data_IF_975511077169
#
_entry.id   IF_975511077169
#
_cell.length_a   1.000
_cell.length_b   1.000
_cell.length_c   1.000
_cell.angle_alpha   90.00
_cell.angle_beta   90.00
_cell.angle_gamma   90.00
#
_symmetry.space_group_name_H-M   'P 1'
#
loop_
_entity.id
_entity.type
_entity.pdbx_description
1 polymer ?
#
# COMPACT_ATOMS: atom_id res chain seq x y z
N UNK A 1 -46.02 22.20 -9.92
CA UNK A 1 -45.75 20.98 -10.83
C UNK A 1 -44.33 20.95 -10.32
N UNK A 2 -44.13 20.16 -10.09
CA UNK A 2 -42.54 19.46 -9.86
C UNK A 2 -42.10 19.09 -10.33
N UNK A 3 -40.97 19.78 -11.15
CA UNK A 3 -40.09 19.17 -12.01
C UNK A 3 -39.23 17.95 -11.50
N UNK A 4 -39.64 16.84 -12.50
CA UNK A 4 -38.60 15.41 -11.88
C UNK A 4 -37.36 15.86 -12.16
N UNK A 5 -36.60 16.24 -11.94
CA UNK A 5 -35.27 16.08 -11.61
C UNK A 5 -35.06 14.38 -12.21
N UNK A 6 -34.46 14.20 -13.45
CA UNK A 6 -34.04 13.04 -13.84
C UNK A 6 -33.08 12.52 -13.36
N UNK A 7 -33.11 11.72 -12.02
CA UNK A 7 -31.79 11.29 -11.51
C UNK A 7 -31.15 10.00 -12.32
N UNK A 8 -29.95 10.31 -13.16
CA UNK A 8 -29.66 9.16 -14.13
C UNK A 8 -28.01 8.51 -12.76
N UNK A 9 -27.90 7.26 -13.38
CA UNK A 9 -26.44 6.84 -12.37
C UNK A 9 -25.38 6.45 -13.10
N UNK A 10 -24.37 6.91 -12.90
CA UNK A 10 -23.20 6.47 -13.34
C UNK A 10 -21.87 5.83 -12.40
N UNK A 11 -21.93 4.94 -13.05
CA UNK A 11 -20.84 3.71 -12.17
C UNK A 11 -19.03 4.06 -12.65
N UNK A 12 -18.32 3.99 -11.63
CA UNK A 12 -16.85 4.36 -11.71
C UNK A 12 -16.23 3.66 -13.04
N UNK A 13 -15.30 4.06 -13.68
CA UNK A 13 -14.71 3.71 -15.34
C UNK A 13 -13.72 2.60 -14.63
N UNK A 14 -13.25 2.46 -13.60
CA UNK A 14 -12.24 1.39 -12.94
C UNK A 14 -13.13 0.99 -11.76
N UNK A 15 -13.29 -0.40 -11.84
CA UNK A 15 -13.98 -0.88 -10.65
C UNK A 15 -13.03 -2.20 -9.99
N UNK A 16 -13.50 -1.82 -9.03
CA UNK A 16 -11.88 -2.87 -8.15
C UNK A 16 -12.21 -4.03 -8.16
N UNK A 17 -13.38 -4.81 -8.54
CA UNK A 17 -13.44 -6.22 -8.89
C UNK A 17 -13.02 -6.34 -10.52
N UNK A 18 -13.34 -5.92 -11.64
CA UNK A 18 -12.40 -5.98 -12.88
C UNK A 18 -10.68 -5.95 -12.47
N UNK A 19 -10.90 -5.30 -12.03
CA UNK A 19 -9.03 -4.94 -11.61
C UNK A 19 -8.85 -6.55 -10.76
N UNK A 20 -9.41 -6.97 -9.85
CA UNK A 20 -8.97 -7.93 -9.60
C UNK A 20 -8.96 -9.52 -9.91
N UNK A 21 -10.43 -9.16 -10.69
CA UNK A 21 -10.40 -10.25 -11.62
C UNK A 21 -9.69 -10.60 -13.23
N UNK A 22 -9.03 -9.50 -13.59
CA UNK A 22 -7.71 -9.32 -14.46
C UNK A 22 -6.67 -10.07 -13.75
N UNK A 23 -6.29 -9.91 -12.57
CA UNK A 23 -5.25 -10.34 -11.68
C UNK A 23 -5.57 -11.80 -12.04
N UNK A 24 -6.69 -12.64 -11.21
CA UNK A 24 -6.59 -14.04 -11.11
C UNK A 24 -6.89 -14.65 -12.81
N UNK A 25 -7.31 -13.67 -13.67
CA UNK A 25 -6.77 -13.93 -15.21
C UNK A 25 -5.62 -14.31 -15.61
N UNK A 26 -4.80 -13.03 -14.95
CA UNK A 26 -2.94 -13.26 -15.71
C UNK A 26 -2.61 -14.49 -14.92
N UNK A 27 -2.93 -14.77 -13.56
CA UNK A 27 -2.92 -15.64 -12.11
C UNK A 27 -2.71 -17.31 -13.00
N UNK A 28 -4.06 -17.62 -13.03
CA UNK A 28 -4.77 -18.08 -14.04
C UNK A 28 -3.85 -19.23 -14.93
N UNK A 29 -3.85 -18.02 -16.53
CA UNK A 29 -3.18 -18.22 -17.31
C UNK A 29 -2.21 -18.19 -17.32
N UNK A 30 -1.24 -17.57 -16.33
CA UNK A 30 0.68 -18.09 -16.40
C UNK A 30 0.55 -19.18 -15.90
N UNK A 31 0.09 -19.25 -15.14
CA UNK A 31 -0.03 -21.02 -14.26
C UNK A 31 0.46 -22.07 -15.58
N UNK A 32 -1.07 -21.87 -16.12
CA UNK A 32 -1.19 -22.91 -16.80
C UNK A 32 -0.11 -23.19 -18.59
N UNK A 33 0.25 -21.69 -18.75
CA UNK A 33 1.33 -21.55 -19.65
C UNK A 33 2.77 -22.15 -19.46
N UNK A 34 3.06 -21.65 -18.36
CA UNK A 34 3.98 -21.92 -17.47
C UNK A 34 3.98 -23.89 -17.26
N UNK A 35 3.41 -24.26 -17.01
CA UNK A 35 2.99 -26.05 -17.08
C UNK A 35 3.03 -26.40 -18.20
N UNK A 36 2.83 -25.73 -19.15
CA UNK A 36 2.63 -26.63 -20.45
C UNK A 36 3.72 -26.11 -21.37
N UNK A 37 4.32 -25.04 -20.92
CA UNK A 37 5.87 -24.86 -21.40
C UNK A 37 6.88 -25.77 -20.15
N UNK A 38 6.61 -26.55 -19.82
CA UNK A 38 7.25 -27.49 -18.52
C UNK A 38 9.01 -28.11 -19.34
N UNK A 39 8.93 -28.42 -20.79
CA UNK A 39 10.12 -28.87 -21.10
C UNK A 39 9.98 -30.56 -21.06
N UNK A 40 10.49 -30.63 -22.36
CA UNK A 40 10.09 -32.20 -22.35
C UNK A 40 8.81 -33.10 -22.41
N UNK A 41 8.21 -33.23 -23.14
CA UNK A 41 7.00 -34.42 -23.39
C UNK A 41 7.21 -35.42 -22.22
N UNK A 42 8.08 -36.07 -21.99
CA UNK A 42 8.64 -37.17 -21.17
C UNK A 42 7.88 -36.57 -19.25
N UNK A 43 8.47 -35.69 -19.55
CA UNK A 43 8.09 -35.00 -18.04
C UNK A 43 6.92 -34.82 -17.44
N UNK A 44 6.21 -33.95 -18.96
CA UNK A 44 4.67 -33.71 -18.79
C UNK A 44 4.07 -34.81 -18.67
N UNK A 45 3.94 -35.98 -19.42
CA UNK A 45 3.73 -37.11 -19.49
C UNK A 45 3.43 -38.04 -18.42
N UNK A 46 4.78 -37.81 -17.34
CA UNK A 46 4.91 -38.46 -16.35
C UNK A 46 4.07 -37.91 -14.94
N UNK A 47 3.77 -36.02 -15.06
CA UNK A 47 3.79 -35.35 -14.22
C UNK A 47 1.99 -35.50 -14.62
N UNK A 48 1.57 -36.55 -15.24
CA UNK A 48 -0.17 -36.90 -15.62
C UNK A 48 -0.58 -37.81 -15.24
N UNK A 49 0.66 -39.10 -16.02
CA UNK A 49 0.77 -40.42 -15.91
C UNK A 49 0.75 -41.08 -14.28
N UNK A 50 1.86 -40.92 -13.70
CA UNK A 50 2.42 -40.82 -12.48
C UNK A 50 1.60 -39.89 -11.36
N UNK A 51 0.53 -39.45 -11.63
CA UNK A 51 -0.12 -38.32 -10.79
C UNK A 51 0.05 -38.78 -8.62
N UNK A 52 1.47 -37.90 -8.50
CA UNK A 52 1.27 -37.85 -6.77
C UNK A 52 1.29 -37.01 -6.34
N UNK A 53 0.13 -36.48 -5.95
CA UNK A 53 -0.14 -35.23 -4.57
C UNK A 53 1.17 -34.81 -4.16
N UNK A 54 2.01 -35.50 -4.01
CA UNK A 54 3.28 -34.60 -3.41
C UNK A 54 4.48 -34.27 -4.14
N UNK A 55 4.18 -34.77 -5.63
CA UNK A 55 6.08 -34.68 -6.34
C UNK A 55 5.69 -33.78 -7.75
N UNK A 56 3.96 -33.64 -7.63
CA UNK A 56 3.42 -33.68 -9.17
C UNK A 56 2.99 -31.94 -9.35
N UNK A 57 3.36 -31.35 -10.25
CA UNK A 57 2.65 -30.15 -10.42
C UNK A 57 1.88 -29.80 -11.37
N UNK A 58 1.13 -30.82 -11.46
CA UNK A 58 -0.47 -30.85 -12.20
C UNK A 58 -1.46 -30.32 -11.70
N UNK A 59 -1.40 -30.81 -10.26
CA UNK A 59 -2.35 -30.54 -9.55
C UNK A 59 -2.34 -28.35 -9.02
N UNK A 60 -1.13 -28.88 -8.93
CA UNK A 60 -1.29 -26.58 -8.97
C UNK A 60 -1.59 -25.49 -9.96
N UNK A 61 -1.16 -26.47 -10.98
CA UNK A 61 -2.24 -26.06 -12.61
C UNK A 61 -3.81 -26.61 -12.14
N UNK A 62 -4.07 -27.64 -12.18
CA UNK A 62 -5.93 -27.92 -12.19
C UNK A 62 -6.31 -27.06 -11.22
N UNK A 63 -5.51 -26.91 -9.62
CA UNK A 63 -6.10 -26.44 -9.02
C UNK A 63 -6.18 -24.57 -8.83
N UNK A 64 -5.26 -24.41 -9.13
CA UNK A 64 -5.15 -23.20 -9.56
C UNK A 64 -6.20 -22.38 -10.42
N UNK A 65 -6.34 -23.37 -12.07
CA UNK A 65 -7.70 -22.96 -12.94
C UNK A 65 -8.89 -23.22 -12.02
N UNK A 66 -8.66 -24.36 -11.18
CA UNK A 66 -10.66 -24.28 -10.98
C UNK A 66 -10.65 -23.10 -9.86
N UNK A 67 -9.86 -23.10 -8.83
CA UNK A 67 -10.11 -21.50 -7.85
C UNK A 67 -9.92 -19.92 -8.74
N UNK A 68 -9.33 -19.57 -9.80
CA UNK A 68 -9.76 -19.21 -10.57
C UNK A 68 -11.07 -18.64 -11.08
N UNK A 69 -11.22 -19.77 -11.58
CA UNK A 69 -12.53 -19.88 -12.17
C UNK A 69 -13.99 -19.26 -11.33
N UNK A 70 -13.40 -20.06 -10.13
CA UNK A 70 -14.44 -20.02 -9.24
C UNK A 70 -14.41 -18.59 -8.42
N UNK A 71 -13.38 -17.84 -8.28
CA UNK A 71 -13.19 -16.56 -7.22
C UNK A 71 -13.90 -15.56 -8.40
N UNK A 72 -13.53 -15.91 -10.04
CA UNK A 72 -13.91 -15.31 -10.75
C UNK A 72 -15.54 -14.70 -10.82
N UNK A 73 -16.30 -16.11 -10.40
CA UNK A 73 -18.00 -16.19 -10.71
C UNK A 73 -18.12 -16.18 -9.19
N UNK A 74 -17.79 -15.74 -8.25
CA UNK A 74 -18.02 -14.95 -6.68
C UNK A 74 -17.57 -13.82 -6.79
N UNK A 75 -16.70 -13.25 -7.10
CA UNK A 75 -16.50 -11.73 -7.40
C UNK A 75 -17.23 -11.11 -8.69
N UNK A 76 -17.92 -11.66 -9.52
CA UNK A 76 -19.11 -10.91 -10.27
C UNK A 76 -20.30 -11.16 -9.66
N UNK A 77 -20.25 -12.39 -8.75
CA UNK A 77 -21.68 -13.00 -8.12
C UNK A 77 -21.82 -11.23 -6.93
N UNK A 78 -20.89 -10.86 -6.21
CA UNK A 78 -20.60 -10.05 -5.19
C UNK A 78 -20.65 -9.01 -5.85
N UNK A 79 -20.22 -8.77 -7.05
CA UNK A 79 -21.04 -6.91 -7.62
C UNK A 79 -22.26 -6.71 -7.84
N UNK A 80 -22.50 -8.37 -8.62
CA UNK A 80 -24.22 -8.38 -8.66
C UNK A 80 -25.12 -7.86 -7.36
N UNK A 81 -24.55 -8.37 -6.30
CA UNK A 81 -25.58 -8.44 -5.11
C UNK A 81 -25.11 -6.85 -4.59
N UNK A 82 -23.67 -6.16 -4.72
CA UNK A 82 -23.30 -5.22 -4.11
C UNK A 82 -24.56 -4.34 -5.09
N UNK A 83 -24.84 -4.21 -6.15
CA UNK A 83 -25.45 -3.61 -7.31
C UNK A 83 -26.91 -3.35 -7.00
N UNK A 84 -27.38 -4.65 -6.62
CA UNK A 84 -28.88 -4.85 -6.01
C UNK A 84 -29.22 -4.46 -4.45
N UNK A 85 -27.82 -4.52 -3.80
CA UNK A 85 -28.11 -3.81 -2.73
C UNK A 85 -28.71 -2.28 -2.54
N UNK A 86 -27.83 -1.50 -3.87
CA UNK A 86 -28.01 0.07 -3.75
C UNK A 86 -29.20 0.33 -3.95
N UNK A 87 -29.95 -0.86 -4.44
CA UNK A 87 -31.46 -0.30 -4.97
C UNK A 87 -32.45 -1.00 -3.52
N UNK A 88 -31.95 -1.76 -3.41
CA UNK A 88 -32.73 -2.05 -1.67
C UNK A 88 -31.67 -2.16 -0.53
N UNK A 89 -32.05 -0.72 -0.12
CA UNK A 89 -30.77 -0.57 0.90
C UNK A 89 -30.97 -1.71 2.13
N UNK A 90 -32.84 -1.81 2.59
CA UNK A 90 -32.92 -2.34 3.86
C UNK A 90 -33.05 -3.96 3.52
N UNK A 91 -33.14 -4.36 2.67
CA UNK A 91 -32.35 -5.98 2.63
C UNK A 91 -31.73 -6.76 3.10
N UNK A 92 -31.84 -7.41 4.08
CA UNK A 92 -30.93 -7.95 5.01
C UNK A 92 -30.60 -9.04 4.89
N UNK A 93 -31.08 -9.79 3.72
CA UNK A 93 -30.38 -11.24 2.74
C UNK A 93 -29.85 -10.55 2.02
N UNK A 94 -29.67 -9.43 1.22
CA UNK A 94 -28.96 -9.29 0.09
C UNK A 94 -27.45 -8.96 0.97
N UNK A 95 -26.99 -8.19 2.04
CA UNK A 95 -25.97 -8.34 2.96
C UNK A 95 -25.60 -9.55 3.50
N UNK A 96 -26.64 -10.59 4.10
CA UNK A 96 -25.68 -11.56 4.00
C UNK A 96 -25.40 -12.23 3.21
N UNK A 97 -25.82 -12.47 2.03
CA UNK A 97 -25.52 -13.33 0.80
C UNK A 97 -24.02 -12.54 0.81
N UNK A 98 -24.06 -11.08 0.59
CA UNK A 98 -22.62 -10.82 0.02
C UNK A 98 -21.30 -11.01 1.14
N UNK A 99 -21.95 -10.42 2.37
CA UNK A 99 -21.23 -10.93 3.80
C UNK A 99 -20.37 -12.81 3.85
N UNK A 100 -21.19 -13.34 3.28
CA UNK A 100 -21.23 -14.80 3.21
C UNK A 100 -20.03 -15.06 1.63
N UNK A 101 -20.27 -14.87 0.76
CA UNK A 101 -19.39 -14.68 -0.86
C UNK A 101 -17.96 -14.23 0.08
N UNK A 102 -17.99 -13.23 0.35
CA UNK A 102 -17.23 -12.87 1.08
C UNK A 102 -16.05 -13.64 1.83
N UNK A 103 -16.80 -14.66 2.82
CA UNK A 103 -16.28 -15.12 4.05
C UNK A 103 -15.71 -16.28 2.99
N UNK A 104 -16.64 -16.68 2.07
CA UNK A 104 -16.07 -17.92 1.18
C UNK A 104 -14.89 -17.60 0.02
N UNK A 105 -15.06 -16.39 -0.04
CA UNK A 105 -13.95 -15.98 -1.07
C UNK A 105 -12.57 -16.28 0.00
N UNK A 106 -12.46 -15.47 1.34
CA UNK A 106 -11.75 -15.32 2.00
C UNK A 106 -10.75 -16.64 2.41
N UNK A 107 -11.70 -17.88 2.84
CA UNK A 107 -11.46 -19.25 3.17
C UNK A 107 -10.89 -19.43 1.86
N UNK A 108 -11.23 -19.91 0.30
CA UNK A 108 -10.92 -20.18 -0.77
C UNK A 108 -9.24 -19.45 -0.78
N UNK A 109 -9.29 -18.43 -0.41
CA UNK A 109 -7.95 -17.68 -0.97
C UNK A 109 -6.84 -18.18 0.35
N UNK A 110 -7.38 -18.06 1.48
CA UNK A 110 -6.76 -18.64 2.46
C UNK A 110 -5.67 -20.28 2.67
N UNK A 111 -7.14 -21.27 2.10
CA UNK A 111 -6.44 -22.34 2.15
C UNK A 111 -5.39 -22.38 1.01
N UNK A 112 -5.75 -21.74 -0.24
CA UNK A 112 -4.61 -21.47 -1.77
C UNK A 112 -3.53 -21.22 -1.16
N UNK A 113 -3.41 -19.90 -0.34
CA UNK A 113 -1.86 -19.90 0.19
C UNK A 113 -1.27 -20.62 0.73
N UNK A 114 -2.44 -21.21 2.02
CA UNK A 114 -1.73 -22.48 2.57
C UNK A 114 -1.00 -23.82 2.27
N UNK A 115 -2.33 -24.51 0.87
CA UNK A 115 -2.04 -25.35 0.12
C UNK A 115 -0.42 -24.84 -0.77
N UNK A 116 -0.49 -23.62 -1.79
CA UNK A 116 0.64 -23.90 -2.23
C UNK A 116 2.00 -23.36 -1.03
N UNK A 117 1.88 -22.60 -0.41
CA UNK A 117 2.70 -22.72 0.62
C UNK A 117 3.23 -24.23 0.53
N UNK A 118 2.08 -24.87 1.28
CA UNK A 118 2.79 -26.17 2.08
C UNK A 118 3.07 -27.08 1.13
N UNK A 119 2.59 -27.16 -0.60
CA UNK A 119 3.35 -27.35 -1.75
C UNK A 119 5.04 -26.55 -1.67
N UNK A 120 4.88 -25.80 -1.81
CA UNK A 120 6.64 -24.99 -2.01
C UNK A 120 7.19 -25.65 -1.27
N UNK A 121 7.14 -25.88 0.35
CA UNK A 121 7.66 -26.65 1.37
C UNK A 121 7.64 -27.70 1.16
N UNK A 122 6.91 -29.02 0.82
CA UNK A 122 7.53 -30.40 0.37
C UNK A 122 8.40 -30.57 -0.96
N UNK A 123 8.13 -29.63 -1.77
CA UNK A 123 9.12 -29.88 -2.97
C UNK A 123 10.07 -29.29 -2.62
N UNK A 124 10.37 -28.43 -1.57
CA UNK A 124 11.57 -28.15 -1.04
C UNK A 124 12.44 -28.76 -0.38
N UNK A 125 11.72 -29.52 0.47
CA UNK A 125 12.25 -30.36 1.37
C UNK A 125 12.43 -31.87 1.10
N UNK A 126 11.88 -32.63 0.33
CA UNK A 126 12.00 -33.54 -0.69
C UNK A 126 13.30 -33.24 -1.80
N UNK A 127 14.49 -33.91 -1.49
CA UNK A 127 15.87 -33.67 -2.07
C UNK A 127 15.54 -33.99 -3.77
N UNK A 128 14.51 -33.67 -4.18
CA UNK A 128 14.07 -34.08 -6.19
C UNK A 128 14.50 -33.09 -6.67
N UNK A 129 15.20 -31.70 -5.83
CA UNK A 129 15.66 -30.67 -6.81
C UNK A 129 16.59 -30.31 -7.31
N UNK A 130 17.24 -31.39 -7.69
CA UNK A 130 18.63 -32.04 -9.02
C UNK A 130 17.71 -32.51 -10.19
N UNK A 131 16.54 -33.04 -10.13
CA UNK A 131 15.77 -33.52 -11.13
C UNK A 131 14.95 -33.20 -11.72
N UNK A 132 14.39 -31.75 -11.41
CA UNK A 132 13.40 -31.25 -11.64
C UNK A 132 13.62 -29.67 -12.96
N UNK A 133 12.83 -29.74 -13.54
CA UNK A 133 12.83 -28.88 -14.94
C UNK A 133 12.70 -27.36 -14.49
N UNK A 134 13.50 -26.75 -14.86
CA UNK A 134 13.18 -25.11 -14.15
C UNK A 134 12.00 -24.66 -14.23
N UNK A 135 11.47 -24.73 -15.87
CA UNK A 135 9.81 -24.30 -15.62
C UNK A 135 9.51 -24.57 -14.65
N UNK A 136 9.62 -25.94 -13.94
CA UNK A 136 8.36 -26.19 -12.67
C UNK A 136 8.61 -25.56 -11.56
N UNK A 137 10.07 -25.21 -11.30
CA UNK A 137 10.38 -24.19 -10.29
C UNK A 137 9.28 -22.67 -10.54
N UNK A 138 9.87 -22.48 -11.68
CA UNK A 138 8.72 -21.23 -11.80
C UNK A 138 7.31 -21.28 -12.21
N UNK A 139 6.61 -21.97 -12.06
CA UNK A 139 5.47 -22.54 -11.82
C UNK A 139 5.08 -22.58 -10.13
N UNK A 140 5.61 -23.02 -9.87
CA UNK A 140 5.61 -22.96 -7.79
C UNK A 140 5.86 -21.47 -7.50
N UNK A 141 6.68 -21.14 -7.99
CA UNK A 141 7.26 -19.45 -7.46
C UNK A 141 5.67 -18.73 -8.11
N UNK A 142 5.97 -18.33 -9.12
CA UNK A 142 4.27 -17.62 -9.51
C UNK A 142 3.30 -17.97 -8.98
N UNK A 143 2.92 -19.15 -8.46
CA UNK A 143 1.31 -19.71 -8.33
C UNK A 143 1.30 -18.93 -6.28
N UNK A 144 2.50 -19.60 -6.16
CA UNK A 144 2.65 -18.39 -4.23
C UNK A 144 2.91 -16.83 -4.57
N UNK A 145 3.60 -16.08 -5.66
CA UNK A 145 3.51 -14.48 -5.30
C UNK A 145 2.19 -14.55 -6.08
N UNK A 146 1.66 -15.10 -7.07
CA UNK A 146 0.04 -14.55 -7.39
C UNK A 146 -0.80 -14.65 -6.02
N UNK A 147 -0.81 -16.06 -5.36
CA UNK A 147 -1.53 -16.22 -3.91
C UNK A 147 -1.76 -14.79 -3.65
N UNK A 148 -0.05 -14.30 -2.68
CA UNK A 148 0.27 -13.80 -1.79
C UNK A 148 -0.46 -11.91 -2.62
N UNK A 149 -0.12 -11.88 -3.43
CA UNK A 149 -0.82 -10.64 -4.13
C UNK A 149 -2.65 -10.30 -4.11
N UNK A 150 -3.03 -11.91 -4.84
CA UNK A 150 -4.89 -12.18 -4.33
C UNK A 150 -4.94 -11.73 -2.65
N UNK A 151 -4.44 -12.20 -1.87
CA UNK A 151 -5.15 -12.64 -0.19
C UNK A 151 -5.11 -10.92 -0.19
N UNK A 152 -4.37 -9.99 -0.01
CA UNK A 152 -4.94 -8.28 0.04
C UNK A 152 -6.40 -8.35 -0.56
N UNK A 153 -6.11 -8.36 -1.92
CA UNK A 153 -7.71 -7.67 -2.25
C UNK A 153 -8.77 -8.70 -2.30
N UNK A 154 -8.66 -10.01 -1.60
CA UNK A 154 -9.32 -10.21 -1.01
C UNK A 154 -10.53 -10.03 0.26
N UNK A 155 -8.88 -9.73 1.19
CA UNK A 155 -9.18 -8.89 2.57
C UNK A 155 -10.10 -7.63 2.19
N UNK A 156 -9.34 -6.67 1.52
CA UNK A 156 -9.69 -5.80 1.34
C UNK A 156 -11.34 -5.36 0.42
N UNK A 157 -11.93 -6.54 -0.30
CA UNK A 157 -12.96 -6.38 -1.00
C UNK A 157 -14.38 -5.89 -0.35
N UNK A 158 -14.47 -6.17 0.38
CA UNK A 158 -15.68 -5.84 1.67
C UNK A 158 -15.69 -4.39 1.33
N UNK A 159 -14.36 -4.02 1.67
CA UNK A 159 -14.24 -2.18 2.20
C UNK A 159 -14.45 -1.30 0.84
N UNK A 160 -14.02 -1.80 -0.27
CA UNK A 160 -14.02 -1.67 -1.55
C UNK A 160 -15.43 -1.28 -1.77
N UNK A 161 -16.44 -2.92 -2.18
CA UNK A 161 -18.02 -2.85 -2.49
C UNK A 161 -18.70 -1.93 -1.33
N UNK A 162 -18.56 -1.63 0.08
CA UNK A 162 -19.34 -0.63 0.56
C UNK A 162 -19.07 0.61 0.06
N UNK A 163 -17.67 0.79 -0.08
CA UNK A 163 -17.11 2.04 -0.67
C UNK A 163 -18.19 2.54 -2.12
N UNK A 164 -18.39 0.93 -3.13
CA UNK A 164 -19.27 1.18 -3.88
C UNK A 164 -20.53 1.59 -3.92
N UNK A 165 -20.95 1.33 -2.27
CA UNK A 165 -22.55 1.91 -1.99
C UNK A 165 -22.46 3.20 -1.28
N UNK A 166 -21.11 3.60 -1.68
CA UNK A 166 -21.46 5.16 -1.42
C UNK A 166 -21.16 6.24 -2.40
N UNK A 167 -21.33 5.63 -3.45
CA UNK A 167 -21.20 6.40 -4.92
C UNK A 167 -22.24 6.59 -5.51
N UNK A 168 -23.28 6.41 -4.85
CA UNK A 168 -24.61 7.21 -5.48
C UNK A 168 -24.53 8.48 -5.37
N UNK A 169 -23.77 9.15 -6.10
CA UNK A 169 -23.99 10.61 -6.38
C UNK A 169 -25.06 11.06 -7.08
N UNK A 170 -25.82 12.06 -5.91
CA UNK A 170 -26.98 12.39 -6.72
C UNK A 170 -26.77 13.46 -7.45
N UNK A 171 -26.32 13.42 -8.71
CA UNK A 171 -26.62 14.28 -9.95
C UNK A 171 -27.46 15.26 -10.06
N UNK A 172 -27.79 16.48 -8.45
CA UNK A 172 -28.27 17.47 -8.89
C UNK A 172 -27.73 18.42 -10.26
N UNK A 173 -28.35 19.32 -11.22
CA UNK A 173 -27.73 20.49 -12.12
C UNK A 173 -27.20 21.17 -10.86
N UNK A 174 -27.16 21.55 -9.91
CA UNK A 174 -26.37 22.58 -9.11
C UNK A 174 -24.75 21.81 -8.73
N UNK A 175 -24.89 20.63 -8.65
CA UNK A 175 -23.57 19.70 -8.51
C UNK A 175 -22.28 19.62 -9.66
N UNK A 176 -23.17 19.92 -10.86
CA UNK A 176 -21.90 20.00 -11.88
C UNK A 176 -21.07 21.38 -11.70
N UNK A 177 -21.59 22.37 -11.27
CA UNK A 177 -21.10 24.00 -10.78
C UNK A 177 -19.72 23.52 -9.99
N UNK A 178 -20.00 22.49 -8.81
CA UNK A 178 -19.47 22.22 -7.43
C UNK A 178 -18.42 21.15 -8.17
N UNK A 179 -17.82 20.70 -8.98
CA UNK A 179 -17.43 19.43 -9.77
C UNK A 179 -15.60 20.00 -9.32
N UNK A 180 -15.57 19.55 -7.57
CA UNK A 180 -14.16 19.25 -7.45
C UNK A 180 -13.36 18.60 -8.60
N UNK A 181 -12.99 18.80 -9.65
CA UNK A 181 -12.10 18.24 -10.68
C UNK A 181 -10.83 17.47 -9.83
N UNK A 182 -11.06 16.30 -9.77
CA UNK A 182 -9.61 15.92 -9.13
C UNK A 182 -8.81 16.29 -9.82
N UNK A 183 -7.29 16.27 -8.68
CA UNK A 183 -6.33 17.27 -9.19
C UNK A 183 -5.97 16.30 -10.57
N UNK A 184 -5.75 17.27 -11.54
CA UNK A 184 -5.62 16.16 -12.66
C UNK A 184 -3.76 15.93 -12.77
N UNK A 185 -3.42 14.77 -12.20
CA UNK A 185 -1.80 14.56 -12.02
C UNK A 185 -1.31 14.57 -13.35
N UNK A 186 -1.74 14.64 -14.46
CA UNK A 186 -1.45 15.08 -15.56
C UNK A 186 -1.20 16.76 -15.51
N UNK A 187 -1.97 17.14 -15.29
CA UNK A 187 -1.37 18.97 -14.70
C UNK A 187 -0.22 19.32 -14.10
N UNK A 188 -0.51 18.49 -13.07
CA UNK A 188 0.57 18.79 -11.70
C UNK A 188 1.53 18.00 -12.90
N UNK A 189 2.13 16.91 -12.94
CA UNK A 189 3.50 16.60 -13.64
C UNK A 189 3.80 17.72 -15.07
N UNK A 190 2.74 17.99 -15.71
CA UNK A 190 3.34 18.69 -16.58
C UNK A 190 3.68 20.94 -16.21
N UNK A 191 3.00 20.54 -14.98
CA UNK A 191 3.62 21.91 -14.37
C UNK A 191 5.36 21.30 -13.79
N UNK A 192 5.43 20.67 -13.80
CA UNK A 192 7.13 19.95 -13.09
C UNK A 192 7.82 19.78 -14.44
N UNK A 193 7.35 19.68 -15.54
CA UNK A 193 8.44 19.36 -16.98
C UNK A 193 9.63 20.13 -16.86
N UNK A 194 9.40 21.39 -16.46
CA UNK A 194 11.04 22.16 -16.50
C UNK A 194 11.80 21.87 -16.02
N UNK A 195 11.77 20.93 -14.86
CA UNK A 195 12.39 20.58 -13.93
C UNK A 195 12.93 19.27 -13.91
N UNK A 196 12.80 18.45 -15.25
CA UNK A 196 12.41 16.96 -15.34
C UNK A 196 14.11 16.52 -15.89
N UNK A 197 14.73 17.23 -15.96
CA UNK A 197 16.10 16.65 -16.14
C UNK A 197 16.80 16.28 -14.40
N UNK A 198 16.63 17.29 -14.15
CA UNK A 198 17.04 17.13 -12.43
C UNK A 198 16.46 15.76 -12.39
N UNK A 199 15.09 15.58 -12.12
CA UNK A 199 14.43 14.39 -12.01
C UNK A 199 14.35 13.12 -12.36
N UNK A 200 15.07 13.46 -13.54
CA UNK A 200 15.14 11.75 -14.05
C UNK A 200 17.15 11.85 -13.44
N UNK A 201 17.76 12.33 -13.43
CA UNK A 201 19.32 12.42 -12.84
C UNK A 201 19.05 12.03 -11.75
N UNK A 202 17.66 12.21 -10.24
CA UNK A 202 17.87 11.92 -9.43
C UNK A 202 17.19 10.44 -8.88
N UNK A 203 16.12 10.09 -10.09
CA UNK A 203 15.82 8.72 -10.65
C UNK A 203 16.55 7.81 -11.14
N UNK A 204 17.64 8.24 -11.41
CA UNK A 204 19.22 7.31 -11.77
C UNK A 204 19.83 6.92 -10.25
N UNK A 205 20.17 8.25 -9.85
CA UNK A 205 20.56 8.30 -9.04
C UNK A 205 19.78 6.80 -7.66
N UNK A 206 18.29 7.29 -7.92
CA UNK A 206 17.62 6.55 -6.86
C UNK A 206 18.13 4.97 -6.67
N UNK A 207 17.65 4.63 -8.31
CA UNK A 207 17.95 3.52 -8.61
C UNK A 207 18.79 2.85 -8.38
N UNK A 208 20.39 3.46 -8.19
CA UNK A 208 21.34 2.71 -8.31
C UNK A 208 21.51 2.82 -6.16
N UNK A 209 20.96 3.79 -5.31
CA UNK A 209 20.94 4.12 -4.48
C UNK A 209 20.44 2.77 -3.61
N UNK A 210 19.19 2.71 -3.97
CA UNK A 210 18.14 1.22 -4.08
C UNK A 210 18.42 -0.30 -3.89
N UNK A 211 19.73 -0.02 -5.21
CA UNK A 211 20.37 -1.73 -5.65
C UNK A 211 21.65 -1.90 -4.80
N UNK A 212 22.09 -0.49 -4.18
CA UNK A 212 23.33 -0.80 -3.44
C UNK A 212 22.78 -1.44 -1.71
N UNK A 213 21.69 -1.02 -1.59
CA UNK A 213 21.27 -1.26 -0.37
C UNK A 213 20.26 -2.69 -0.16
N UNK A 214 20.20 -2.91 -1.59
CA UNK A 214 19.05 -4.50 -1.59
C UNK A 214 20.69 -5.41 -1.77
N UNK A 215 21.64 -4.82 -2.24
CA UNK A 215 22.62 -5.95 -2.74
C UNK A 215 24.15 -6.17 -1.43
N UNK A 216 23.98 -5.06 -0.61
CA UNK A 216 24.65 -5.01 0.88
C UNK A 216 24.18 -6.35 1.78
N UNK A 217 23.12 -6.64 2.45
CA UNK A 217 23.41 -8.10 3.00
C UNK A 217 23.33 -9.10 2.39
N UNK A 218 23.71 -9.62 0.85
CA UNK A 218 23.80 -10.67 0.56
C UNK A 218 25.44 -10.73 0.44
N UNK A 219 26.19 -9.40 -0.03
CA UNK A 219 28.18 -9.75 0.15
C UNK A 219 28.20 -9.58 1.19
N UNK A 220 27.26 -9.31 2.44
CA UNK A 220 27.41 -9.35 3.92
C UNK A 220 27.62 -10.76 4.21
N UNK A 221 27.07 -11.52 3.61
CA UNK A 221 26.67 -12.81 3.60
C UNK A 221 28.00 -13.34 3.38
N UNK A 222 28.50 -13.22 2.28
CA UNK A 222 29.76 -14.05 1.63
C UNK A 222 31.20 -13.86 2.64
N UNK A 223 31.25 -12.57 3.05
CA UNK A 223 32.15 -11.99 3.86
C UNK A 223 31.83 -12.75 5.09
N UNK A 224 30.90 -13.16 5.95
CA UNK A 224 30.59 -14.37 7.02
C UNK A 224 31.39 -15.42 6.64
N UNK A 225 30.60 -15.76 5.45
CA UNK A 225 31.20 -17.37 5.32
C UNK A 225 32.14 -17.59 4.33
N UNK A 226 33.06 -15.98 3.90
CA UNK A 226 34.60 -16.36 3.81
C UNK A 226 35.39 -16.59 5.13
N UNK A 227 35.03 -15.50 6.24
CA UNK A 227 35.82 -15.03 7.01
C UNK A 227 35.48 -16.61 7.94
N UNK A 228 34.91 -17.33 8.14
CA UNK A 228 34.56 -19.27 8.49
C UNK A 228 35.77 -20.11 7.92
N UNK A 229 35.35 -19.93 6.52
CA UNK A 229 36.03 -20.99 5.84
C UNK A 229 37.86 -20.56 5.25
N UNK A 230 38.12 -19.60 4.36
CA UNK A 230 39.05 -18.92 3.85
C UNK A 230 39.12 -17.46 4.18
N UNK A 231 40.38 -16.59 4.41
CA UNK A 231 40.73 -15.94 4.74
C UNK A 231 41.48 -15.17 3.44
N UNK A 232 42.24 -16.68 2.25
CA UNK A 232 42.49 -15.09 1.25
C UNK A 232 41.91 -13.91 0.55
N UNK A 233 40.38 -14.64 0.17
CA UNK A 233 39.50 -13.57 -0.38
C UNK A 233 38.98 -12.35 0.64
N UNK A 234 39.04 -12.21 1.52
CA UNK A 234 38.14 -11.60 2.54
C UNK A 234 38.39 -9.96 2.42
N UNK A 235 39.91 -9.63 2.32
CA UNK A 235 39.86 -8.21 2.01
C UNK A 235 39.09 -7.79 0.73
N UNK A 236 39.55 -8.59 -0.18
CA UNK A 236 39.34 -8.16 -1.51
C UNK A 236 36.75 -7.94 -1.56
N UNK A 237 36.37 -8.97 -1.06
CA UNK A 237 35.29 -8.43 -0.31
C UNK A 237 34.87 -7.68 0.75
N UNK A 238 35.83 -7.07 1.65
CA UNK A 238 35.48 -6.38 2.31
C UNK A 238 35.82 -5.20 2.14
N UNK A 239 36.74 -4.71 0.45
CA UNK A 239 36.93 -3.30 0.06
C UNK A 239 35.79 -3.23 -1.29
N UNK A 240 34.96 -4.24 -1.65
CA UNK A 240 34.34 -4.23 -2.41
C UNK A 240 32.33 -4.57 -1.97
N UNK A 241 32.36 -4.49 -0.68
CA UNK A 241 31.25 -3.91 0.19
C UNK A 241 31.70 -2.46 0.45
N UNK A 242 32.19 -2.26 0.90
CA UNK A 242 32.96 -0.69 1.69
C UNK A 242 32.39 -0.49 -0.25
N UNK A 243 33.11 -0.25 -0.97
CA UNK A 243 32.56 0.53 -2.14
C UNK A 243 31.46 0.09 -2.49
N UNK A 244 30.12 0.08 -2.35
CA UNK A 244 29.21 -0.75 -2.48
C UNK A 244 28.26 0.26 -1.26
N UNK A 245 28.85 0.40 -0.16
CA UNK A 245 28.31 1.16 0.83
C UNK A 245 28.66 2.85 0.53
N UNK A 246 29.82 3.32 0.31
CA UNK A 246 30.22 4.06 0.18
C UNK A 246 29.90 5.19 -1.48
N UNK A 247 29.50 4.10 -2.58
CA UNK A 247 28.69 4.39 -4.11
C UNK A 247 27.23 4.57 -3.75
N UNK A 248 26.93 3.96 -3.03
CA UNK A 248 25.22 3.81 -2.51
C UNK A 248 25.11 4.95 -1.71
N UNK A 249 26.11 5.51 -0.69
CA UNK A 249 25.64 6.91 0.15
C UNK A 249 25.57 7.67 -1.19
N UNK A 250 26.59 8.18 -1.66
CA UNK A 250 26.87 8.87 -2.27
C UNK A 250 25.57 8.96 -3.38
N UNK A 251 25.18 8.18 -4.16
CA UNK A 251 23.99 8.13 -5.20
C UNK A 251 22.81 8.63 -4.17
N UNK A 252 22.72 8.02 -2.90
CA UNK A 252 21.50 8.36 -2.04
C UNK A 252 21.54 10.12 -1.51
N UNK A 253 22.60 10.42 -1.64
CA UNK A 253 22.76 11.97 -1.29
C UNK A 253 22.72 12.76 -2.70
N UNK A 254 23.37 12.40 -4.11
CA UNK A 254 22.95 12.80 -4.78
C UNK A 254 21.47 13.17 -5.42
N UNK A 255 21.13 11.83 -5.32
CA UNK A 255 19.17 11.55 -5.25
C UNK A 255 18.57 12.66 -4.25
N UNK A 256 19.02 12.79 -3.06
CA UNK A 256 18.55 13.68 -2.20
C UNK A 256 18.64 15.27 -2.33
N UNK A 257 19.68 15.42 -2.98
CA UNK A 257 19.76 17.17 -3.33
C UNK A 257 19.16 17.12 -4.53
N UNK A 258 19.16 16.16 -5.63
CA UNK A 258 18.38 17.01 -6.96
C UNK A 258 17.03 16.56 -6.51
N UNK A 259 16.26 15.88 -5.90
CA UNK A 259 14.94 16.06 -5.63
C UNK A 259 14.31 17.16 -4.77
N UNK A 260 15.10 17.94 -4.22
CA UNK A 260 14.92 19.05 -3.17
C UNK A 260 15.19 20.42 -3.78
N UNK A 261 16.29 20.38 -4.80
CA UNK A 261 16.43 20.98 -5.78
C UNK A 261 15.21 21.58 -6.63
N UNK A 262 14.81 20.02 -7.29
CA UNK A 262 13.68 20.23 -8.32
C UNK A 262 12.63 20.96 -7.32
N UNK A 263 12.40 20.35 -6.21
CA UNK A 263 11.21 20.99 -5.41
C UNK A 263 11.09 22.66 -5.49
N UNK A 264 12.43 23.33 -5.05
CA UNK A 264 12.86 24.53 -4.48
C UNK A 264 12.30 25.08 -5.68
N UNK A 265 12.75 24.66 -7.37
CA UNK A 265 12.83 25.38 -8.42
C UNK A 265 11.38 25.66 -8.71
N UNK A 266 10.56 24.63 -8.70
CA UNK A 266 9.19 24.02 -8.90
C UNK A 266 8.26 24.84 -7.83
N UNK A 267 8.59 25.48 -6.40
CA UNK A 267 7.73 26.22 -6.05
C UNK A 267 8.28 27.40 -6.22
N UNK A 268 9.16 27.58 -6.52
CA UNK A 268 9.88 29.18 -6.78
C UNK A 268 8.67 29.53 -8.06
N UNK A 269 8.79 29.02 -8.86
CA UNK A 269 8.45 29.17 -10.02
C UNK A 269 6.84 29.05 -10.02
N UNK A 270 6.11 28.10 -9.01
CA UNK A 270 4.43 28.06 -8.77
C UNK A 270 4.26 29.59 -8.29
N UNK A 271 5.08 29.93 -6.86
CA UNK A 271 4.79 31.29 -6.46
C UNK A 271 5.06 32.64 -7.15
N UNK A 272 5.73 32.58 -8.55
CA UNK A 272 5.96 33.74 -9.07
C UNK A 272 4.50 33.69 -10.21
N UNK A 273 4.33 32.42 -10.65
CA UNK A 273 2.73 32.28 -11.53
C UNK A 273 1.84 33.03 -10.72
N UNK A 274 1.51 32.47 -9.41
CA UNK A 274 0.55 32.58 -9.13
C UNK A 274 0.27 34.03 -8.26
N UNK A 275 1.37 34.60 -8.03
CA UNK A 275 1.44 35.86 -7.38
C UNK A 275 0.88 37.07 -8.68
N UNK A 276 1.72 36.96 -9.70
CA UNK A 276 1.01 37.22 -11.03
C UNK A 276 -0.11 37.21 -11.63
N UNK A 277 -0.85 35.66 -11.32
CA UNK A 277 -1.68 36.04 -11.56
C UNK A 277 -2.81 36.48 -10.94
N UNK A 278 -2.87 36.55 -9.42
CA UNK A 278 -3.67 37.31 -7.98
C UNK A 278 -3.17 38.79 -8.75
N UNK A 279 -2.18 39.09 -8.94
CA UNK A 279 -2.47 41.06 -9.41
C UNK A 279 -3.01 41.16 -10.66
N UNK A 280 -3.52 40.52 -10.93
CA UNK A 280 -4.59 40.64 -12.60
C UNK A 280 -6.44 40.36 -12.32
N UNK A 281 -5.86 39.91 -11.26
CA UNK A 281 -7.76 39.65 -10.88
C UNK A 281 -8.18 41.24 -10.83
N UNK A 282 -10.14 40.73 -10.74
CA UNK A 282 -10.76 42.75 -10.93
C UNK A 282 -11.04 42.73 -9.16
N UNK A 283 -11.14 43.36 -8.96
CA UNK A 283 -11.44 44.28 -7.68
C UNK A 283 -12.74 43.33 -6.82
N UNK A 284 -13.67 42.59 -7.54
CA UNK A 284 -14.68 42.16 -7.18
C UNK A 284 -14.05 40.75 -6.39
N UNK A 285 -12.89 40.08 -6.47
CA UNK A 285 -12.25 38.93 -6.55
C UNK A 285 -11.39 39.60 -5.30
N UNK A 286 -10.66 40.41 -4.77
CA UNK A 286 -10.68 40.71 -3.41
C UNK A 286 -11.72 41.19 -2.34
N UNK A 287 -12.48 41.44 -2.64
CA UNK A 287 -13.90 42.09 -1.70
C UNK A 287 -14.32 40.30 -1.25
N UNK A 288 -14.72 39.53 -2.16
CA UNK A 288 -14.64 38.06 -1.95
C UNK A 288 -13.84 37.37 -1.20
N UNK A 289 -12.53 37.20 -1.35
CA UNK A 289 -11.37 36.80 -0.87
C UNK A 289 -10.10 37.39 0.01
N UNK A 290 -10.30 36.82 1.05
CA UNK A 290 -9.59 37.57 2.68
C UNK A 290 -8.26 37.73 2.34
N UNK A 291 -7.39 38.53 2.48
CA UNK A 291 -5.88 38.65 1.80
C UNK A 291 -5.22 37.58 2.57
N UNK A 292 -5.45 37.40 3.86
CA UNK A 292 -4.74 35.90 4.76
C UNK A 292 -5.18 35.09 3.86
N UNK A 293 -6.14 34.66 3.29
CA UNK A 293 -6.32 33.65 2.65
C UNK A 293 -5.43 33.40 1.47
N UNK A 294 -5.71 34.71 0.89
CA UNK A 294 -4.41 34.84 -0.35
C UNK A 294 -3.07 34.34 0.04
N UNK A 295 -2.63 35.21 0.83
CA UNK A 295 -1.13 34.73 1.42
C UNK A 295 -0.79 33.47 1.98
N UNK A 296 -1.76 32.84 2.38
CA UNK A 296 -1.73 31.16 2.81
C UNK A 296 -1.57 30.02 1.75
N UNK A 297 -2.52 30.65 0.52
CA UNK A 297 -2.56 29.92 -0.60
C UNK A 297 -1.25 30.01 -1.44
N UNK A 298 -0.73 31.40 -1.61
CA UNK A 298 0.78 31.34 -1.84
C UNK A 298 1.87 30.43 -0.98
N UNK A 299 1.84 30.62 0.32
CA UNK A 299 2.86 30.32 0.73
C UNK A 299 2.43 28.33 1.07
N UNK A 300 1.65 28.71 1.81
CA UNK A 300 1.39 26.87 2.11
C UNK A 300 0.56 26.18 1.41
N UNK A 301 -0.29 26.26 0.48
CA UNK A 301 -0.75 25.46 -0.36
C UNK A 301 0.87 25.00 -1.39
N UNK A 302 1.11 26.08 -1.99
CA UNK A 302 2.07 25.74 -2.78
C UNK A 302 3.65 25.04 -2.39
N UNK A 303 3.65 25.03 -1.10
CA UNK A 303 4.61 23.84 -0.50
C UNK A 303 4.05 22.97 -0.05
N UNK A 304 2.73 22.54 0.18
CA UNK A 304 2.09 21.21 -0.20
C UNK A 304 2.08 20.40 -0.95
N UNK A 305 1.83 21.33 -2.65
CA UNK A 305 2.04 20.84 -3.52
C UNK A 305 3.48 20.56 -4.38
N UNK A 306 4.54 21.12 -3.85
CA UNK A 306 6.16 20.86 -3.94
C UNK A 306 6.35 19.38 -3.33
N UNK A 307 6.11 19.49 -1.98
CA UNK A 307 6.10 18.33 -1.44
C UNK A 307 5.70 16.79 -1.61
N UNK A 308 4.45 17.31 -2.38
CA UNK A 308 3.81 16.33 -2.23
C UNK A 308 4.45 15.43 -4.20
N UNK A 309 4.94 17.02 -4.53
CA UNK A 309 5.78 15.76 -6.24
C UNK A 309 6.90 15.99 -6.51
N UNK A 310 7.61 16.13 -5.53
CA UNK A 310 9.03 15.84 -5.27
C UNK A 310 9.70 15.02 -4.07
N UNK A 311 9.09 15.29 -2.65
CA UNK A 311 9.37 14.01 -1.48
C UNK A 311 8.79 13.02 -1.24
N UNK A 312 7.24 13.12 -1.47
CA UNK A 312 6.48 12.02 -1.63
C UNK A 312 6.69 11.38 -2.79
N UNK A 313 6.79 11.80 -4.07
CA UNK A 313 6.39 10.76 -4.76
C UNK A 313 8.29 9.83 -5.12
N UNK A 314 9.16 10.67 -4.53
CA UNK A 314 10.19 10.03 -4.78
C UNK A 314 10.27 8.87 -3.21
N UNK A 315 10.11 9.50 -2.10
CA UNK A 315 9.39 8.36 -1.19
C UNK A 315 8.92 6.53 -1.90
N UNK A 316 7.70 7.10 -2.38
CA UNK A 316 7.25 6.06 -3.09
C UNK A 316 7.50 5.47 -4.13
N UNK A 317 8.24 6.02 -4.77
CA UNK A 317 9.29 4.91 -6.11
C UNK A 317 9.82 4.34 -5.39
N UNK A 318 11.27 4.95 -4.26
CA UNK A 318 12.34 4.43 -3.74
C UNK A 318 11.84 3.52 -2.77
N UNK A 319 10.83 2.96 -2.26
CA UNK A 319 10.30 2.25 -1.14
C UNK A 319 9.28 1.11 -2.35
N UNK A 320 8.68 1.44 -2.79
CA UNK A 320 8.33 0.30 -4.22
C UNK A 320 9.61 -0.49 -4.62
N UNK A 321 10.46 0.37 -5.15
CA UNK A 321 11.92 -0.61 -5.49
C UNK A 321 12.30 -1.06 -4.65
N UNK A 322 12.36 -0.51 -3.66
CA UNK A 322 12.98 -2.06 -2.54
C UNK A 322 12.54 -2.90 -1.91
N UNK A 323 10.92 -2.62 -1.49
CA UNK A 323 10.20 -3.94 -1.69
C UNK A 323 10.32 -4.88 -3.09
N UNK A 324 9.98 -4.36 -3.82
CA UNK A 324 10.01 -5.52 -5.10
C UNK A 324 11.46 -6.08 -5.03
N UNK A 325 12.59 -5.14 -4.84
CA UNK A 325 13.90 -5.51 -5.29
C UNK A 325 14.46 -6.77 -4.03
N UNK A 326 14.52 -6.02 -2.87
CA UNK A 326 14.46 -6.61 -1.66
C UNK A 326 13.36 -8.29 -1.74
N UNK A 327 12.51 -8.04 -1.85
CA UNK A 327 11.73 -9.67 -2.06
C UNK A 327 12.15 -10.85 -3.28
N UNK A 328 12.50 -9.65 -4.28
CA UNK A 328 13.13 -10.64 -5.49
C UNK A 328 14.31 -11.44 -5.24
N UNK A 329 15.28 -10.63 -4.36
CA UNK A 329 16.63 -11.06 -3.92
C UNK A 329 16.22 -12.27 -2.81
N UNK A 330 15.52 -11.66 -1.97
CA UNK A 330 15.11 -13.03 -1.21
C UNK A 330 14.66 -14.24 -0.93
N UNK A 331 13.81 -14.31 -2.62
CA UNK A 331 13.45 -15.46 -2.62
C UNK A 331 14.49 -16.58 -3.90
N UNK A 332 15.59 -15.27 -4.93
CA UNK A 332 16.47 -15.72 -5.34
C UNK A 332 17.58 -16.54 -4.22
N UNK A 333 18.14 -15.80 -3.03
CA UNK A 333 18.47 -16.63 -1.85
C UNK A 333 18.10 -17.85 -1.24
N UNK A 334 17.17 -17.80 -0.77
CA UNK A 334 16.21 -18.61 -0.34
C UNK A 334 14.72 -18.38 -0.03
N UNK A 335 14.27 -19.52 -1.32
CA UNK A 335 12.50 -19.65 -1.38
C UNK A 335 12.43 -19.99 -0.16
N UNK A 336 12.56 -21.06 0.86
CA UNK A 336 12.09 -21.85 1.82
C UNK A 336 12.16 -21.12 3.27
N UNK A 337 12.81 -20.04 3.27
CA UNK A 337 13.15 -18.97 4.66
C UNK A 337 12.31 -17.69 4.08
N UNK A 338 12.22 -17.44 2.91
CA UNK A 338 11.40 -16.03 2.58
C UNK A 338 9.26 -16.72 2.62
N UNK A 339 9.60 -17.61 2.33
CA UNK A 339 8.05 -18.41 2.78
C UNK A 339 7.73 -18.33 3.93
N UNK A 340 8.46 -18.58 4.66
CA UNK A 340 8.32 -18.51 6.33
C UNK A 340 7.87 -17.10 7.20
N UNK A 341 8.70 -16.18 6.29
CA UNK A 341 8.75 -14.89 6.32
C UNK A 341 7.43 -14.25 5.98
N UNK A 342 7.09 -14.46 4.76
CA UNK A 342 5.78 -14.34 3.79
C UNK A 342 4.75 -14.82 5.10
N UNK A 343 4.47 -15.94 5.61
CA UNK A 343 3.31 -16.30 6.49
C UNK A 343 3.41 -15.47 7.63
N UNK A 344 3.82 -14.28 7.83
CA UNK A 344 3.74 -13.53 9.01
C UNK A 344 2.76 -12.35 8.07
N UNK A 345 3.25 -12.12 6.95
CA UNK A 345 2.74 -10.66 6.30
C UNK A 345 0.86 -10.83 6.58
N UNK A 346 0.17 -12.58 6.17
CA UNK A 346 -1.48 -11.88 6.26
C UNK A 346 -1.56 -11.96 7.88
N UNK A 347 -0.85 -12.69 8.73
CA UNK A 347 -1.35 -12.48 10.30
C UNK A 347 -1.44 -10.51 10.81
N UNK A 348 -0.38 -10.25 10.25
CA UNK A 348 -0.07 -8.63 10.46
C UNK A 348 -1.01 -8.06 9.67
N UNK A 349 -1.48 -8.43 8.43
CA UNK A 349 -2.34 -7.74 7.53
C UNK A 349 -3.64 -7.92 8.42
N UNK A 350 -4.39 -8.43 8.73
CA UNK A 350 -5.54 -9.14 9.26
C UNK A 350 -5.27 -8.32 10.78
N UNK A 351 -4.28 -8.39 11.71
CA UNK A 351 -4.36 -7.61 12.69
C UNK A 351 -4.60 -5.66 11.95
N UNK A 352 -4.04 -5.47 11.81
CA UNK A 352 -3.56 -4.16 11.09
C UNK A 352 -5.32 -3.50 10.39
N UNK A 353 -5.81 -4.01 9.62
CA UNK A 353 -7.21 -4.21 8.99
C UNK A 353 -8.28 -3.48 10.36
N UNK A 354 -8.32 -4.80 10.84
CA UNK A 354 -9.41 -4.68 12.26
C UNK A 354 -8.92 -3.51 12.58
N UNK A 355 -7.45 -3.21 13.58
CA UNK A 355 -6.84 -2.31 13.75
C UNK A 355 -7.61 -0.97 13.30
N UNK A 356 -7.31 -0.71 11.97
CA UNK A 356 -7.08 0.45 11.52
C UNK A 356 -8.69 1.11 11.67
N UNK A 357 -9.36 0.08 11.68
CA UNK A 357 -10.59 0.54 11.96
C UNK A 357 -11.23 1.09 12.91
N UNK A 358 -10.81 0.54 13.88
CA UNK A 358 -10.76 1.19 15.54
C UNK A 358 -10.12 2.70 15.71
N UNK A 359 -8.45 2.50 15.18
CA UNK A 359 -7.70 3.57 15.25
C UNK A 359 -8.78 5.00 14.64
N UNK A 360 -8.98 4.64 13.36
CA UNK A 360 -9.89 5.57 12.45
C UNK A 360 -11.05 6.23 13.06
N UNK A 361 -11.76 5.58 13.65
CA UNK A 361 -12.96 6.34 14.69
C UNK A 361 -11.97 6.83 15.94
N UNK A 362 -11.69 6.41 16.41
CA UNK A 362 -10.37 7.25 17.65
C UNK A 362 -10.02 8.49 16.98
N UNK A 363 -9.13 8.68 16.03
CA UNK A 363 -8.81 9.83 15.43
C UNK A 363 -9.59 11.15 14.53
N UNK A 364 -10.77 10.02 14.28
CA UNK A 364 -11.65 11.07 13.54
C UNK A 364 -12.27 11.71 15.11
N UNK A 365 -13.15 11.12 16.65
CA UNK A 365 -13.24 11.83 17.17
C UNK A 365 -12.28 12.76 18.34
N UNK A 366 -11.15 12.51 17.89
CA UNK A 366 -9.97 13.61 18.44
C UNK A 366 -9.69 15.12 17.80
N UNK A 367 -10.31 14.37 16.66
CA UNK A 367 -9.97 15.81 15.42
C UNK A 367 -11.40 16.64 15.89
N UNK A 368 -12.46 15.93 15.90
CA UNK A 368 -13.80 16.25 15.72
C UNK A 368 -13.79 17.77 17.17
N UNK A 369 -13.28 16.80 18.49
CA UNK A 369 -13.27 17.46 19.61
C UNK A 369 -12.05 18.60 19.80
N UNK A 370 -10.95 18.42 18.84
CA UNK A 370 -9.95 19.27 18.54
C UNK A 370 -9.89 20.53 17.74
N UNK A 371 -11.18 20.30 16.76
CA UNK A 371 -11.62 21.33 16.16
C UNK A 371 -12.88 21.86 16.85
N UNK A 372 -13.83 21.51 17.32
CA UNK A 372 -14.64 22.54 18.83
C UNK A 372 -13.94 23.29 19.67
N UNK A 373 -12.49 22.51 20.32
CA UNK A 373 -11.87 23.43 20.97
C UNK A 373 -11.11 24.36 20.19
N UNK A 374 -10.76 24.42 18.56
CA UNK A 374 -9.82 24.96 18.01
C UNK A 374 -11.48 26.67 17.96
N UNK A 375 -12.49 26.40 17.87
CA UNK A 375 -13.10 26.75 17.47
C UNK A 375 -13.57 27.80 18.12
N UNK A 376 -13.98 27.30 19.88
CA UNK A 376 -13.75 27.96 21.21
C UNK A 376 -12.96 29.38 21.18
N UNK A 377 -11.38 28.78 21.05
CA UNK A 377 -10.29 29.80 20.69
C UNK A 377 -10.32 30.77 19.65
N UNK A 378 -10.78 30.80 18.66
CA UNK A 378 -11.16 31.37 17.37
C UNK A 378 -12.46 32.54 18.04
N UNK A 379 -13.22 32.26 18.51
CA UNK A 379 -14.59 32.89 18.54
C UNK A 379 -14.04 33.69 19.82
N UNK A 380 -13.27 33.14 21.26
CA UNK A 380 -12.57 33.95 21.97
C UNK A 380 -11.60 35.03 21.81
N UNK A 381 -10.24 34.58 20.95
CA UNK A 381 -9.50 35.78 20.54
C UNK A 381 -10.02 36.85 19.22
N UNK A 382 -10.60 36.07 18.50
CA UNK A 382 -11.16 37.03 17.93
C UNK A 382 -12.57 38.26 18.61
N UNK A 383 -12.86 37.95 19.45
CA UNK A 383 -13.58 39.15 20.23
C UNK A 383 -13.11 38.97 21.62
N UNK A 384 -11.72 39.73 21.72
CA UNK A 384 -10.68 39.56 23.06
C UNK A 384 -11.80 40.40 23.63
N UNK A 385 -12.05 42.01 22.99
CA UNK A 385 -12.51 43.23 23.75
C UNK A 385 -13.99 42.89 24.37
N UNK A 386 -14.76 42.06 23.52
CA UNK A 386 -16.14 41.70 24.57
C UNK A 386 -15.57 40.84 26.01
N UNK A 387 -14.60 39.85 25.81
CA UNK A 387 -14.71 39.06 26.88
C UNK A 387 -13.66 40.15 28.12
N UNK A 388 -12.78 40.62 27.39
CA UNK A 388 -12.51 42.20 28.59
C UNK A 388 -13.34 42.51 29.13
N UNK A 389 -14.55 42.87 28.24
CA UNK A 389 -14.93 44.26 28.64
C UNK A 389 -16.45 43.40 29.80
N UNK A 390 -16.19 42.13 29.89
CA UNK A 390 -17.67 41.16 30.65
C UNK A 390 -16.37 40.65 31.91
N UNK A 391 -15.30 41.05 32.11
CA UNK A 391 -14.82 40.61 32.73
C UNK A 391 -14.05 38.83 32.71
N UNK A 392 -14.00 37.98 31.84
CA UNK A 392 -14.45 36.87 31.58
C UNK A 392 -13.85 35.94 31.23
N UNK A 393 -12.17 36.36 31.32
CA UNK A 393 -10.98 35.47 30.93
C UNK A 393 -11.18 34.18 31.59
N UNK A 394 -11.44 34.37 32.85
CA UNK A 394 -11.14 32.98 33.89
C UNK A 394 -12.21 31.69 33.11
N UNK A 395 -13.44 32.14 32.98
CA UNK A 395 -14.38 31.76 32.35
C UNK A 395 -13.87 30.74 30.89
N UNK A 396 -13.67 31.79 30.54
CA UNK A 396 -13.03 31.29 28.70
C UNK A 396 -11.72 30.31 28.54
N UNK A 397 -10.93 30.64 29.59
CA UNK A 397 -9.63 29.53 30.13
C UNK A 397 -10.49 28.05 30.77
N UNK A 398 -11.12 28.39 32.09
CA UNK A 398 -12.34 27.13 31.97
C UNK A 398 -13.09 26.23 31.45
N UNK A 399 -13.26 27.05 29.85
CA UNK A 399 -14.49 26.02 28.84
C UNK A 399 -13.38 25.76 28.00
N UNK A 400 -12.18 26.58 27.77
CA UNK A 400 -10.89 26.06 26.86
C UNK A 400 -10.28 24.86 27.48
N UNK A 401 -10.30 24.77 28.72
CA UNK A 401 -9.51 23.57 29.55
C UNK A 401 -10.02 22.44 29.71
N UNK A 402 -11.64 22.83 29.87
CA UNK A 402 -12.85 21.02 29.63
C UNK A 402 -13.12 20.48 28.52
N UNK A 403 -12.53 21.22 27.26
CA UNK A 403 -12.55 21.15 25.82
C UNK A 403 -11.59 20.81 25.58
N UNK A 404 -9.74 20.82 25.74
CA UNK A 404 -8.69 20.21 25.97
C UNK A 404 -8.70 19.11 26.49
N UNK A 405 -8.76 19.20 27.69
CA UNK A 405 -9.23 17.53 28.66
C UNK A 405 -9.98 16.42 28.37
N UNK A 406 -11.12 16.78 27.50
CA UNK A 406 -12.05 15.85 26.45
C UNK A 406 -10.89 15.15 25.75
N UNK A 407 -10.41 16.15 24.75
CA UNK A 407 -9.57 15.59 23.56
C UNK A 407 -8.23 15.05 24.26
N UNK A 408 -7.56 15.39 25.20
CA UNK A 408 -6.50 14.83 25.89
C UNK A 408 -7.02 13.37 26.35
N UNK A 409 -8.11 12.62 26.75
CA UNK A 409 -8.27 11.62 27.16
C UNK A 409 -8.87 10.81 26.19
N UNK A 410 -9.10 11.35 25.28
CA UNK A 410 -9.43 10.76 23.37
C UNK A 410 -8.24 10.09 23.22
N UNK A 411 -6.70 11.47 23.33
CA UNK A 411 -5.75 11.21 22.88
C UNK A 411 -5.08 9.67 23.72
N UNK A 412 -4.83 9.65 24.91
CA UNK A 412 -5.00 9.23 26.06
C UNK A 412 -5.10 7.61 25.49
N UNK A 413 -6.53 7.63 24.90
CA UNK A 413 -7.25 5.91 24.26
C UNK A 413 -6.43 6.02 22.97
N UNK A 414 -6.09 6.82 22.47
CA UNK A 414 -5.43 6.64 20.74
C UNK A 414 -3.80 6.51 20.87
N UNK A 415 -3.29 7.23 21.48
CA UNK A 415 -2.14 6.83 22.42
C UNK A 415 -1.45 5.22 22.70
N UNK A 416 -2.51 4.83 23.42
CA UNK A 416 -2.89 3.50 24.08
C UNK A 416 -2.76 2.30 22.81
N UNK A 417 -3.75 2.48 22.19
CA UNK A 417 -4.43 1.89 21.01
C UNK A 417 -2.62 2.17 20.02
N UNK A 418 -2.16 3.01 19.42
CA UNK A 418 -1.40 2.80 19.05
C UNK A 418 0.39 1.80 19.42
N UNK A 419 0.25 2.34 20.77
CA UNK A 419 1.63 1.62 21.36
C UNK A 419 1.47 0.23 21.54
N UNK A 420 -0.03 -0.15 21.56
CA UNK A 420 -0.07 -1.94 21.99
C UNK A 420 -0.09 -2.70 20.40
N UNK A 421 -0.56 -1.51 19.30
CA UNK A 421 -0.53 -2.04 17.90
C UNK A 421 1.01 -2.41 17.72
N UNK A 422 1.50 -1.39 17.27
CA UNK A 422 2.85 -1.24 17.47
C UNK A 422 3.89 -2.24 17.88
N UNK A 423 3.43 -2.25 19.71
CA UNK A 423 4.17 -3.45 20.28
C UNK A 423 3.98 -4.90 19.73
N UNK A 424 2.89 -4.93 19.40
CA UNK A 424 1.97 -6.54 18.79
C UNK A 424 3.12 -6.65 17.39
N UNK A 425 2.86 -6.08 16.82
CA UNK A 425 3.23 -6.25 15.20
C UNK A 425 4.73 -6.45 15.34
N UNK A 426 5.60 -5.85 16.15
CA UNK A 426 6.86 -6.28 16.65
C UNK A 426 7.34 -7.23 17.33
N UNK A 427 6.76 -7.54 18.02
CA UNK A 427 6.80 -8.83 18.28
C UNK A 427 6.37 -10.34 17.46
N UNK A 428 5.45 -10.12 16.96
CA UNK A 428 5.12 -11.17 15.85
C UNK A 428 6.42 -11.23 14.96
N UNK A 429 7.18 -10.41 14.53
CA UNK A 429 7.85 -10.33 13.34
C UNK A 429 9.23 -10.96 14.17
N UNK A 430 9.34 -10.27 14.88
CA UNK A 430 10.92 -10.81 16.07
C UNK A 430 10.59 -12.46 15.92
N UNK A 431 9.28 -12.71 17.02
CA UNK A 431 9.32 -14.25 17.07
C UNK A 431 9.36 -15.22 15.76
N UNK A 432 8.77 -14.79 14.46
CA UNK A 432 9.07 -14.91 13.17
C UNK A 432 10.32 -15.07 12.40
N UNK A 433 11.06 -14.10 13.06
CA UNK A 433 12.92 -14.14 13.04
C UNK A 433 13.75 -15.09 13.52
N UNK A 434 12.86 -14.92 14.89
CA UNK A 434 13.85 -16.26 15.96
C UNK A 434 13.11 -17.88 15.24
N UNK A 435 11.98 -18.13 15.20
CA UNK A 435 11.26 -19.31 14.96
C UNK A 435 12.13 -19.45 13.44
N UNK A 436 12.79 -18.54 12.35
CA UNK A 436 13.62 -18.96 11.76
C UNK A 436 14.79 -19.58 11.70
N UNK A 437 15.66 -18.57 12.60
CA UNK A 437 17.25 -19.13 13.17
C UNK A 437 16.98 -20.22 13.49
N UNK A 438 15.87 -20.42 14.63
CA UNK A 438 15.38 -22.02 15.12
C UNK A 438 15.13 -23.23 14.30
N UNK A 439 14.76 -23.27 13.22
CA UNK A 439 14.75 -23.78 12.04
C UNK A 439 16.08 -24.19 11.13
N UNK A 440 16.79 -23.09 11.31
CA UNK A 440 18.15 -22.94 10.53
C UNK A 440 18.72 -23.90 11.40
N UNK A 441 19.10 -23.59 12.54
CA UNK A 441 19.91 -24.55 13.47
C UNK A 441 19.35 -25.81 13.69
N UNK A 442 18.55 -26.26 13.27
CA UNK A 442 18.07 -27.70 13.46
C UNK A 442 18.41 -28.46 12.24
N UNK A 443 17.82 -27.02 10.97
CA UNK A 443 18.87 -28.24 9.92
C UNK A 443 20.53 -28.32 9.75
N UNK A 444 21.36 -27.18 10.76
CA UNK A 444 22.57 -27.65 11.28
C UNK A 444 23.11 -28.61 11.71
N UNK A 445 22.04 -29.29 12.74
CA UNK A 445 22.11 -30.29 13.85
C UNK A 445 22.32 -31.63 13.07
N UNK A 446 21.90 -32.00 11.68
CA UNK A 446 21.76 -33.41 11.47
C UNK A 446 22.70 -33.52 10.53
#
# INVERSE_FOLDING_TARGET
MAQDSIYYYRLPAVRFIPLVNVILFVDGISTVILWILGGRSHYLENDVLEWCFWRSTFDLAAFCTMKTCILIVIYLTMESIALKQIDDLNNSNLKRKRELLHLISFIISGLWVAYTMAKGITILVTQSYKEMHLTFKIVCISTLVFSLIEFPFCVFCNRFLRRLQIFRIVHSIEEERDKKNNADLKRLFLLAKDEMLICVGGMLALVVSCLSQIVAPFFFGKVIDMATESMEDLDRMILILFGIYVGGAACSFIRAYLFVLAGHRLVARLRKRLFGSILKQEIAFFDENRTGELTNRLSSDTQIIQNTLTVNLSMLLRNTLQIIGSLVLMFVVSPALTGVLLASVPIVAIGGVLYGEFVKRLQKKFQDELAAVGATAEETISNIRTVRTFCSEKRSEELYDTGIHKSYLIGKKLALAEGSFSGLVLTILQVSEDLLLLRKLGEIRI
#
